data_IF_437920393469
#
_entry.id   IF_437920393469
#
_cell.length_a   1.000
_cell.length_b   1.000
_cell.length_c   1.000
_cell.angle_alpha   90.00
_cell.angle_beta   90.00
_cell.angle_gamma   90.00
#
_symmetry.space_group_name_H-M   'P 1'
#
loop_
_entity.id
_entity.type
_entity.pdbx_description
1 polymer ?
#
# COMPACT_ATOMS: atom_id res chain seq x y z
N UNK A 1 -20.64 12.47 5.18
CA UNK A 1 -19.22 13.56 5.82
C UNK A 1 -18.06 12.26 5.67
N UNK A 2 -17.83 11.36 6.59
CA UNK A 2 -16.65 10.23 6.64
C UNK A 2 -16.44 9.77 5.25
N UNK A 3 -17.03 10.12 4.29
CA UNK A 3 -17.02 9.57 2.82
C UNK A 3 -15.41 10.35 2.22
N UNK A 4 -14.94 11.32 2.52
CA UNK A 4 -14.21 12.43 1.63
C UNK A 4 -12.64 11.69 1.98
N UNK A 5 -12.55 11.74 3.03
CA UNK A 5 -10.81 11.03 3.53
C UNK A 5 -10.70 9.62 3.07
N UNK A 6 -11.13 8.68 3.43
CA UNK A 6 -10.95 7.33 2.75
C UNK A 6 -10.95 7.29 1.12
N UNK A 7 -11.98 8.33 0.22
CA UNK A 7 -11.38 8.77 -0.88
C UNK A 7 -10.13 9.22 -1.59
N UNK A 8 -9.65 10.19 -0.68
CA UNK A 8 -8.39 10.75 -0.38
C UNK A 8 -7.42 10.30 -0.43
N UNK A 9 -7.53 8.85 0.58
CA UNK A 9 -6.47 8.30 0.60
C UNK A 9 -6.16 7.14 -0.42
N UNK A 10 -7.45 6.79 -1.33
CA UNK A 10 -7.52 5.65 -2.04
C UNK A 10 -6.67 6.76 -3.51
N UNK A 11 -7.21 8.05 -3.52
CA UNK A 11 -6.40 8.53 -3.83
C UNK A 11 -5.06 8.50 -4.23
N UNK A 12 -4.47 9.05 -3.09
CA UNK A 12 -2.73 8.74 -2.47
C UNK A 12 -2.46 7.78 -3.05
N UNK A 13 -2.91 6.25 -2.61
CA UNK A 13 -2.69 4.90 -2.95
C UNK A 13 -2.42 4.95 -4.45
N UNK A 14 -3.58 5.67 -5.40
CA UNK A 14 -3.24 5.48 -6.59
C UNK A 14 -2.36 6.12 -7.06
N UNK A 15 -2.08 7.41 -6.98
CA UNK A 15 -0.85 8.33 -7.46
C UNK A 15 0.47 7.48 -7.27
N UNK A 16 0.57 6.50 -5.53
CA UNK A 16 1.72 5.40 -5.68
C UNK A 16 1.63 4.46 -6.41
N UNK A 17 0.45 4.35 -7.06
CA UNK A 17 0.94 3.18 -8.02
C UNK A 17 1.06 3.55 -9.41
N UNK A 18 0.79 4.64 -9.77
CA UNK A 18 0.91 5.57 -10.87
C UNK A 18 1.71 6.17 -10.75
N UNK A 19 3.53 5.91 -10.71
CA UNK A 19 5.00 6.76 -10.72
C UNK A 19 4.96 7.37 -12.38
N UNK A 20 4.78 6.40 -12.97
CA UNK A 20 4.68 7.26 -14.15
C UNK A 20 3.92 8.17 -15.02
N UNK A 21 2.46 8.57 -13.85
CA UNK A 21 2.00 9.83 -13.80
C UNK A 21 0.99 9.09 -15.56
N UNK A 22 0.98 8.76 -16.12
CA UNK A 22 -0.36 8.26 -16.81
C UNK A 22 -1.90 7.98 -16.60
N UNK A 23 -2.26 8.51 -15.79
CA UNK A 23 -3.33 8.42 -15.09
C UNK A 23 -4.34 7.32 -15.08
N UNK A 24 -3.17 5.96 -15.46
CA UNK A 24 -4.07 4.91 -15.24
C UNK A 24 -3.35 3.65 -14.53
N UNK A 25 -3.96 3.26 -13.53
CA UNK A 25 -3.35 1.76 -13.05
C UNK A 25 -3.14 0.69 -13.68
N UNK A 26 -2.39 -0.28 -13.94
CA UNK A 26 -2.53 -1.22 -14.70
C UNK A 26 -1.39 -2.55 -14.28
N UNK A 27 -1.27 -3.36 -15.18
CA UNK A 27 -0.48 -4.07 -15.06
C UNK A 27 1.35 -3.62 -14.95
N UNK A 28 1.11 -2.88 -16.03
CA UNK A 28 2.48 -2.14 -15.96
C UNK A 28 2.99 -1.09 -14.88
N UNK A 29 2.13 -1.07 -13.82
CA UNK A 29 2.37 -0.38 -12.95
C UNK A 29 2.99 -0.66 -11.96
N UNK A 30 2.41 -2.49 -11.58
CA UNK A 30 2.98 -3.15 -11.00
C UNK A 30 4.20 -3.48 -11.39
N UNK A 31 4.49 -4.01 -12.72
CA UNK A 31 5.43 -4.45 -12.63
C UNK A 31 7.09 -3.26 -12.93
N UNK A 32 6.43 -1.73 -12.81
CA UNK A 32 7.72 -0.77 -12.11
C UNK A 32 7.99 -1.01 -10.73
N UNK A 33 6.63 -1.07 -9.92
CA UNK A 33 6.48 -0.79 -8.54
C UNK A 33 7.68 -2.55 -8.36
N UNK A 34 7.55 -3.59 -9.01
CA UNK A 34 8.55 -4.59 -8.60
C UNK A 34 9.76 -4.41 -9.08
N UNK A 35 9.76 -3.99 -10.27
CA UNK A 35 11.74 -4.01 -10.76
C UNK A 35 11.90 -2.74 -9.70
N UNK A 36 11.22 -1.77 -9.05
CA UNK A 36 12.21 -0.83 -8.24
C UNK A 36 12.37 -1.70 -6.75
N UNK A 37 11.92 -2.67 -6.43
CA UNK A 37 11.52 -2.75 -5.63
C UNK A 37 13.17 -4.60 -5.58
N UNK A 38 13.24 -5.25 -6.89
CA UNK A 38 14.30 -5.76 -7.55
C UNK A 38 15.64 -6.37 -6.90
N UNK A 39 15.46 -4.67 -6.41
CA UNK A 39 17.84 -4.14 -5.86
C UNK A 39 17.13 -4.84 -4.39
N UNK A 40 16.03 -4.76 -3.82
CA UNK A 40 15.52 -4.67 -2.06
C UNK A 40 15.53 -6.53 -1.81
N UNK A 41 16.70 -6.61 -1.39
CA UNK A 41 17.50 -8.05 -1.13
C UNK A 41 16.26 -8.72 -0.10
N UNK A 42 15.60 -7.54 0.93
CA UNK A 42 14.59 -8.08 1.81
C UNK A 42 13.13 -8.52 1.79
N UNK A 43 13.00 -8.04 0.03
CA UNK A 43 11.36 -7.94 0.00
C UNK A 43 11.41 -9.82 -0.74
N UNK A 44 10.38 -10.01 -0.36
CA UNK A 44 10.12 -11.60 -1.32
C UNK A 44 9.75 -11.15 -2.85
N UNK A 45 9.88 -10.51 -3.83
CA UNK A 45 9.63 -10.47 -4.95
C UNK A 45 8.43 -11.29 -5.70
N UNK A 46 8.78 -12.88 -5.38
CA UNK A 46 7.25 -13.62 -6.02
C UNK A 46 5.99 -13.91 -5.18
N UNK A 47 6.34 -13.38 -3.55
CA UNK A 47 5.14 -13.23 -2.89
C UNK A 47 4.46 -11.95 -3.23
N UNK A 48 5.28 -11.07 -3.45
CA UNK A 48 4.47 -9.73 -3.96
C UNK A 48 3.68 -9.82 -4.92
N UNK A 49 4.55 -10.85 -5.76
CA UNK A 49 3.21 -10.18 -7.14
C UNK A 49 2.26 -11.06 -6.83
N UNK A 50 2.28 -12.01 -6.40
CA UNK A 50 1.32 -12.86 -6.30
C UNK A 50 0.22 -12.03 -5.13
N UNK A 51 0.56 -11.48 -4.59
CA UNK A 51 -0.54 -10.33 -3.23
C UNK A 51 -0.79 -9.66 -3.90
N UNK A 52 -0.29 -8.50 -5.45
CA UNK A 52 -0.43 -7.70 -6.18
C UNK A 52 -1.62 -8.50 -7.32
N UNK A 53 -1.18 -9.76 -7.59
CA UNK A 53 -2.01 -10.09 -8.74
C UNK A 53 -3.53 -10.51 -8.25
N UNK A 54 -3.58 -10.55 -6.95
CA UNK A 54 -4.79 -10.89 -6.08
C UNK A 54 -5.80 -9.50 -6.08
N UNK A 55 -4.84 -8.76 -5.90
CA UNK A 55 -5.23 -7.27 -5.35
C UNK A 55 -6.30 -6.80 -6.68
N UNK A 56 -4.87 -6.58 -7.44
CA UNK A 56 -5.32 -6.10 -8.80
C UNK A 56 -6.55 -6.81 -9.37
N UNK A 57 -6.90 -8.04 -9.10
CA UNK A 57 -8.66 -9.10 -9.78
C UNK A 57 -8.84 -8.60 -9.00
N UNK A 58 -9.07 -7.88 -7.95
CA UNK A 58 -10.44 -7.13 -6.60
C UNK A 58 -10.52 -6.37 -7.74
N UNK A 59 -9.45 -5.65 -8.15
CA UNK A 59 -9.86 -3.72 -8.35
C UNK A 59 -10.43 -4.29 -9.76
N UNK A 60 -10.10 -4.80 -11.18
CA UNK A 60 -10.64 -5.47 -12.26
C UNK A 60 -12.13 -6.07 -12.43
N UNK A 61 -12.23 -7.02 -11.17
CA UNK A 61 -13.80 -7.69 -11.45
C UNK A 61 -14.65 -6.44 -11.31
N UNK A 62 -14.81 -5.60 -10.10
CA UNK A 62 -15.36 -4.25 -10.20
C UNK A 62 -15.14 -3.30 -11.83
N UNK A 63 -14.45 -3.41 -12.07
CA UNK A 63 -14.59 -2.45 -13.55
C UNK A 63 -14.57 -3.05 -14.86
N UNK A 64 -15.38 -4.10 -14.73
CA UNK A 64 -15.88 -4.93 -16.13
C UNK A 64 -13.97 -5.18 -16.76
N UNK A 65 -13.34 -6.25 -15.30
CA UNK A 65 -11.82 -6.61 -16.36
C UNK A 65 -11.30 -6.09 -17.08
N UNK A 66 -11.37 -4.84 -17.05
CA UNK A 66 -10.75 -3.54 -17.97
C UNK A 66 -8.91 -3.84 -17.59
N UNK A 67 -8.35 -3.87 -18.16
CA UNK A 67 -6.76 -4.09 -18.42
C UNK A 67 -6.30 -3.07 -17.96
N UNK A 68 -6.68 -2.11 -17.50
CA UNK A 68 -6.40 -0.47 -16.84
C UNK A 68 -7.37 0.22 -16.21
N UNK A 69 -7.52 0.73 -14.82
CA UNK A 69 -8.38 1.58 -14.16
C UNK A 69 -8.09 3.07 -14.30
N UNK A 70 -8.69 3.98 -14.43
CA UNK A 70 -8.80 5.10 -14.26
C UNK A 70 -8.32 5.65 -12.66
N UNK A 71 -8.07 6.73 -12.06
CA UNK A 71 -8.17 7.09 -10.70
C UNK A 71 -9.60 6.90 -10.19
N UNK A 72 -10.62 7.64 -10.77
CA UNK A 72 -11.87 7.34 -10.16
C UNK A 72 -12.10 6.21 -10.21
N UNK A 73 -12.27 5.04 -11.40
CA UNK A 73 -12.60 3.90 -11.39
C UNK A 73 -11.70 2.66 -9.86
N UNK A 74 -10.78 3.39 -9.72
CA UNK A 74 -9.85 2.47 -8.75
C UNK A 74 -10.79 2.77 -7.46
N UNK A 75 -10.78 4.14 -6.92
CA UNK A 75 -11.54 4.70 -5.97
C UNK A 75 -13.00 3.90 -5.42
N UNK A 76 -13.27 4.32 -6.46
CA UNK A 76 -14.69 3.49 -6.63
C UNK A 76 -15.04 2.08 -6.17
N UNK A 77 -13.84 1.37 -7.01
CA UNK A 77 -13.69 -0.20 -6.65
C UNK A 77 -13.26 -0.63 -5.23
N UNK A 78 -12.88 0.30 -4.69
CA UNK A 78 -11.87 0.28 -3.46
C UNK A 78 -13.02 0.50 -2.12
N UNK A 79 -13.87 1.96 -2.34
CA UNK A 79 -15.00 2.50 -1.91
C UNK A 79 -15.66 0.86 -1.69
N UNK A 80 -16.17 0.61 -2.88
CA UNK A 80 -17.33 -0.99 -3.25
C UNK A 80 -16.72 -2.26 -2.08
N UNK A 81 -15.41 -1.81 -1.84
CA UNK A 81 -14.75 -2.93 -1.02
C UNK A 81 -15.07 -3.18 0.33
N UNK A 82 -15.44 -4.15 0.95
CA UNK A 82 -15.87 -4.12 2.65
C UNK A 82 -15.03 -4.49 3.54
N UNK A 83 -14.41 -3.76 4.51
CA UNK A 83 -13.55 -3.49 5.43
C UNK A 83 -12.97 -5.34 5.26
N UNK A 84 -13.70 -5.89 5.76
CA UNK A 84 -12.93 -7.51 5.84
C UNK A 84 -12.26 -8.40 4.35
N UNK A 85 -12.25 -7.47 3.13
CA UNK A 85 -11.99 -7.37 2.00
C UNK A 85 -10.77 -6.81 1.98
N UNK A 86 -10.66 -5.99 2.16
CA UNK A 86 -9.79 -4.83 2.48
C UNK A 86 -8.35 -5.10 3.42
N UNK A 87 -9.09 -5.83 4.57
CA UNK A 87 -8.25 -6.10 5.78
C UNK A 87 -7.20 -7.37 5.34
N UNK A 88 -8.22 -8.32 4.80
CA UNK A 88 -7.38 -9.90 4.08
C UNK A 88 -6.18 -9.55 3.07
N UNK A 89 -6.68 -7.83 2.24
CA UNK A 89 -6.08 -7.74 0.96
C UNK A 89 -4.43 -6.76 1.49
N UNK A 90 -4.73 -6.03 2.37
CA UNK A 90 -3.59 -5.15 3.15
C UNK A 90 -2.94 -6.27 3.95
N UNK A 91 -3.22 -7.72 5.04
CA UNK A 91 -2.79 -7.78 5.25
C UNK A 91 -1.73 -9.24 4.52
N UNK A 92 -2.45 -9.28 3.21
CA UNK A 92 -1.44 -10.43 2.06
C UNK A 92 -0.27 -9.16 1.64
N UNK A 93 -0.51 -8.01 1.40
CA UNK A 93 0.23 -7.29 1.07
C UNK A 93 2.03 -6.63 1.19
N UNK A 94 1.13 -6.68 3.22
CA UNK A 94 2.31 -6.45 4.41
C UNK A 94 2.80 -8.10 4.06
N UNK A 95 2.59 -8.81 4.48
CA UNK A 95 3.07 -10.25 4.25
C UNK A 95 4.14 -10.62 3.51
N UNK A 96 3.86 -10.14 2.01
CA UNK A 96 4.51 -10.39 0.85
C UNK A 96 5.60 -9.69 1.31
N UNK A 97 5.23 -8.14 1.03
CA UNK A 97 6.50 -6.62 1.10
C UNK A 97 7.48 -7.42 1.84
N UNK A 98 6.98 -7.59 3.24
CA UNK A 98 8.11 -7.72 4.66
C UNK A 98 8.03 -9.12 5.39
N UNK A 99 6.99 -10.35 4.70
CA UNK A 99 7.47 -11.51 5.48
C UNK A 99 6.32 -11.55 6.67
N UNK A 100 6.31 -12.82 7.31
CA UNK A 100 5.59 -13.05 8.57
C UNK A 100 5.76 -12.62 9.80
N UNK A 101 7.32 -12.11 9.48
CA UNK A 101 8.18 -11.49 10.86
C UNK A 101 7.78 -10.06 11.08
N UNK A 102 8.93 -9.87 12.50
CA UNK A 102 9.03 -8.53 12.85
C UNK A 102 9.54 -7.79 11.39
N UNK A 103 9.36 -6.42 11.54
CA UNK A 103 10.14 -5.40 10.58
C UNK A 103 10.32 -4.26 11.37
N UNK A 104 11.78 -4.35 11.17
CA UNK A 104 12.68 -3.27 11.59
C UNK A 104 12.57 -1.93 10.99
N UNK A 105 13.05 -0.93 11.68
CA UNK A 105 12.67 0.49 11.33
C UNK A 105 14.10 0.17 9.91
N UNK A 106 14.94 -0.13 9.70
CA UNK A 106 16.15 0.29 8.85
C UNK A 106 15.19 -0.76 7.46
N UNK A 107 14.74 -1.82 7.59
CA UNK A 107 14.02 -3.17 6.61
C UNK A 107 12.80 -1.84 6.20
N UNK A 108 11.92 -1.12 7.10
CA UNK A 108 10.70 -0.61 6.65
C UNK A 108 11.08 0.74 5.56
N UNK A 109 12.12 1.55 5.94
CA UNK A 109 12.67 2.18 5.56
C UNK A 109 13.52 1.97 4.15
N UNK A 110 13.89 1.05 4.15
CA UNK A 110 14.77 0.60 2.83
C UNK A 110 13.51 -0.25 1.77
N UNK A 111 12.74 -0.49 2.33
CA UNK A 111 11.22 -0.98 1.45
C UNK A 111 10.77 0.70 0.69
N UNK A 112 10.70 1.45 1.57
CA UNK A 112 9.60 2.53 1.82
C UNK A 112 10.60 3.32 0.19
N UNK A 113 12.04 3.42 0.64
CA UNK A 113 12.84 4.63 -0.60
C UNK A 113 13.09 3.41 -1.14
N UNK A 114 12.84 2.35 -1.70
CA UNK A 114 13.35 1.60 -2.86
C UNK A 114 11.65 1.88 -3.48
N UNK A 115 10.56 1.43 -2.79
CA UNK A 115 9.43 1.70 -3.86
C UNK A 115 9.09 3.82 -3.94
N UNK A 116 9.67 4.24 -3.77
CA UNK A 116 9.91 5.58 -4.20
C UNK A 116 9.76 6.79 -3.24
N UNK A 117 9.73 6.26 -2.10
CA UNK A 117 9.34 7.51 -0.92
C UNK A 117 10.43 8.44 -0.57
N UNK A 118 10.13 9.02 0.60
CA UNK A 118 11.13 9.94 0.67
C UNK A 118 11.65 9.44 2.45
N UNK A 119 13.00 9.00 2.49
CA UNK A 119 13.33 8.32 3.82
C UNK A 119 12.83 9.41 5.51
N UNK A 120 13.02 10.58 5.42
CA UNK A 120 11.77 11.26 6.68
C UNK A 120 10.66 10.76 6.82
N UNK A 121 10.22 10.67 5.33
CA UNK A 121 8.83 10.46 5.61
C UNK A 121 8.62 8.85 6.05
N UNK A 122 9.30 7.96 5.40
CA UNK A 122 9.57 6.57 5.80
C UNK A 122 9.58 6.37 7.72
N UNK A 123 10.58 7.24 8.17
CA UNK A 123 10.94 7.01 9.46
C UNK A 123 9.77 7.52 10.62
N UNK A 124 9.02 9.02 10.36
CA UNK A 124 7.80 8.92 10.47
C UNK A 124 6.40 8.37 11.13
N UNK A 125 6.23 7.73 9.50
CA UNK A 125 5.21 6.62 9.44
C UNK A 125 5.72 5.13 10.67
N UNK A 126 7.11 4.56 10.02
CA UNK A 126 7.59 3.43 10.99
C UNK A 126 6.85 4.01 12.52
N UNK A 127 7.19 5.35 13.20
CA UNK A 127 6.93 5.68 14.49
C UNK A 127 5.51 5.50 14.92
N UNK A 128 4.57 6.14 13.99
CA UNK A 128 3.04 6.07 13.74
C UNK A 128 2.02 4.29 14.22
N UNK A 129 2.94 4.03 13.45
CA UNK A 129 2.89 2.12 13.13
C UNK A 129 3.40 1.25 14.23
N UNK A 130 4.94 1.70 14.94
CA UNK A 130 4.95 1.56 16.03
C UNK A 130 4.49 1.46 17.13
N UNK A 131 3.49 0.90 17.85
CA UNK A 131 2.37 1.75 18.64
C UNK A 131 2.44 1.68 19.68
N UNK A 132 3.60 0.13 20.27
CA UNK A 132 4.30 -0.02 21.47
C UNK A 132 5.36 0.54 21.57
N UNK A 133 6.48 0.99 20.58
CA UNK A 133 7.63 1.86 20.66
C UNK A 133 8.75 0.17 20.96
N UNK A 134 8.23 -0.67 20.64
CA UNK A 134 9.62 -2.09 20.44
C UNK A 134 10.54 -1.86 19.83
N UNK A 135 10.19 -1.05 18.03
CA UNK A 135 11.33 -0.32 17.43
C UNK A 135 11.36 -1.95 16.26
N UNK A 136 10.10 -2.49 16.64
CA UNK A 136 9.88 -3.56 15.08
C UNK A 136 7.98 -3.20 15.03
N UNK A 137 7.67 -3.80 13.64
CA UNK A 137 6.30 -3.47 13.41
C UNK A 137 6.00 -5.31 13.17
N UNK A 138 4.98 -5.60 14.04
CA UNK A 138 4.50 -6.56 13.80
C UNK A 138 3.11 -6.44 13.00
N UNK A 139 2.36 -7.43 11.98
CA UNK A 139 1.42 -8.04 11.43
C UNK A 139 -0.04 -6.53 11.81
N UNK A 140 -0.12 -6.85 13.20
CA UNK A 140 -1.12 -6.36 13.78
C UNK A 140 -1.05 -4.59 14.13
N UNK A 141 -0.12 -4.61 14.15
CA UNK A 141 0.29 -2.95 14.42
C UNK A 141 0.09 -2.47 13.01
N UNK A 142 0.91 -2.95 11.71
CA UNK A 142 0.31 -2.67 10.52
C UNK A 142 -0.78 -2.64 10.18
N UNK A 143 -1.50 -3.56 10.29
CA UNK A 143 -3.00 -3.63 10.30
C UNK A 143 -3.36 -2.51 11.02
N UNK A 144 -3.30 -2.03 12.43
CA UNK A 144 -4.28 -1.29 12.93
C UNK A 144 -3.88 0.39 12.83
N UNK A 145 -2.97 0.45 12.19
CA UNK A 145 -2.04 1.89 11.56
C UNK A 145 -2.71 1.92 10.18
N UNK A 146 -2.81 1.03 9.40
CA UNK A 146 -3.48 0.96 8.04
C UNK A 146 -5.51 1.44 8.44
N UNK A 147 -5.48 0.14 9.33
CA UNK A 147 -7.55 0.89 9.51
C UNK A 147 -7.22 1.95 10.31
N UNK A 148 -6.87 2.76 10.95
CA UNK A 148 -6.82 3.77 11.52
C UNK A 148 -6.42 4.65 10.22
N UNK A 149 -5.57 4.69 9.44
CA UNK A 149 -4.92 5.87 8.72
C UNK A 149 -6.40 5.83 7.20
N UNK A 150 -7.00 4.76 7.21
CA UNK A 150 -8.17 4.68 6.30
C UNK A 150 -9.72 5.85 6.67
N UNK A 151 -9.63 5.42 8.39
CA UNK A 151 -10.99 6.01 9.13
C UNK A 151 -10.37 7.12 10.03
N UNK A 152 -9.60 7.56 9.36
CA UNK A 152 -8.81 9.06 10.66
C UNK A 152 -9.28 9.84 9.79
N UNK A 153 -9.89 11.35 10.20
CA UNK A 153 -9.69 12.69 9.95
C UNK A 153 -8.74 13.13 10.13
N UNK A 154 -7.64 12.77 10.51
CA UNK A 154 -6.63 13.82 11.11
C UNK A 154 -5.95 13.46 9.85
N UNK A 155 -4.54 14.91 9.70
CA UNK A 155 -3.85 15.14 8.62
C UNK A 155 -2.39 13.62 8.34
N UNK A 156 -3.24 12.90 8.33
CA UNK A 156 -1.75 11.88 8.57
C UNK A 156 -0.65 12.02 6.65
N UNK A 157 -0.36 12.53 6.95
CA UNK A 157 0.96 12.54 5.75
C UNK A 157 0.66 11.31 5.09
N UNK A 158 0.38 11.30 3.56
CA UNK A 158 0.19 10.18 2.88
C UNK A 158 1.15 9.41 2.22
N UNK A 159 1.26 8.39 3.45
CA UNK A 159 2.91 8.00 3.45
C UNK A 159 2.57 6.30 4.50
N UNK A 160 1.59 5.70 4.13
CA UNK A 160 1.09 3.90 3.93
C UNK A 160 1.92 3.34 3.32
N UNK A 161 2.44 3.44 1.98
CA UNK A 161 3.07 2.42 1.03
C UNK A 161 4.07 2.74 0.36
N UNK A 162 4.87 3.59 0.80
CA UNK A 162 6.07 3.96 0.44
C UNK A 162 6.32 4.71 -1.12
N UNK A 163 5.27 5.36 -2.11
CA UNK A 163 5.15 5.82 -3.03
C UNK A 163 4.96 7.34 -2.90
N UNK A 164 5.70 8.49 -3.29
CA UNK A 164 5.19 9.72 -3.64
C UNK A 164 5.76 10.14 -5.13
#
# INVERSE_FOLDING_TARGET
>A
MATDHKSQRFQDLFDALDPDRNDVVGKHSFDNLISRLDDNSDTNIRDLQKAFHEFWRTVQSRNGNRPTVSKQQFVDALNATHLKEFDLLSGRVFASAFGFGEVTKDKFVRYYTAAGGDEAAAQEVFTRLDGDRDGVLVRQEFHSGLVNYLHNSAPASSVVLGVV
#
